data_IF_984123770592
#
_entry.id   IF_984123770592
#
_cell.length_a   1.000
_cell.length_b   1.000
_cell.length_c   1.000
_cell.angle_alpha   90.00
_cell.angle_beta   90.00
_cell.angle_gamma   90.00
#
_symmetry.space_group_name_H-M   'P 1'
#
loop_
_entity.id
_entity.type
_entity.pdbx_description
1 polymer ?
#
# COMPACT_ATOMS: atom_id res chain seq x y z
N UNK A 1 3.44 27.13 -55.20
CA UNK A 1 2.72 28.28 -55.25
C UNK A 1 2.29 29.03 -53.71
N UNK A 2 3.31 29.60 -53.24
CA UNK A 2 3.38 30.71 -53.08
C UNK A 2 2.13 31.50 -52.46
N UNK A 3 2.00 31.78 -50.75
CA UNK A 3 1.32 33.12 -50.49
C UNK A 3 1.33 33.28 -49.20
N UNK A 4 2.48 34.07 -48.88
CA UNK A 4 2.78 35.24 -47.88
C UNK A 4 1.27 35.94 -47.38
N UNK A 5 1.60 36.40 -46.27
CA UNK A 5 1.13 37.77 -46.08
C UNK A 5 0.57 37.56 -44.49
N UNK A 6 1.95 38.65 -43.92
CA UNK A 6 2.80 39.62 -43.06
C UNK A 6 1.92 40.64 -42.19
N UNK A 7 2.12 40.66 -41.40
CA UNK A 7 2.43 42.15 -40.40
C UNK A 7 0.71 42.56 -39.48
N UNK A 8 1.02 43.00 -38.14
CA UNK A 8 0.49 43.93 -37.92
C UNK A 8 0.89 44.33 -36.60
N UNK A 9 2.38 45.10 -36.60
CA UNK A 9 2.71 45.67 -35.47
C UNK A 9 1.54 46.52 -34.78
N UNK A 10 1.45 47.04 -33.45
CA UNK A 10 0.83 48.53 -32.95
C UNK A 10 1.51 48.23 -31.33
N UNK A 11 2.35 49.03 -31.46
CA UNK A 11 2.38 49.96 -30.02
C UNK A 11 1.96 50.83 -29.79
N UNK A 12 1.91 51.60 -29.10
CA UNK A 12 1.46 52.94 -28.27
C UNK A 12 1.54 52.62 -26.11
N UNK A 13 2.26 52.94 -26.04
CA UNK A 13 3.47 54.29 -25.57
C UNK A 13 2.56 55.47 -24.78
N UNK A 14 3.11 55.60 -23.69
CA UNK A 14 3.00 56.92 -22.85
C UNK A 14 2.13 57.02 -21.77
N UNK A 15 2.27 57.06 -20.63
CA UNK A 15 3.24 58.49 -20.03
C UNK A 15 2.23 58.71 -18.85
N UNK A 16 3.00 58.84 -17.77
CA UNK A 16 3.17 60.16 -16.83
C UNK A 16 2.25 59.99 -15.70
N UNK A 17 2.89 60.45 -14.79
CA UNK A 17 3.52 60.91 -13.79
C UNK A 17 2.24 62.21 -12.90
N UNK A 18 2.31 61.84 -11.39
CA UNK A 18 1.77 62.35 -10.52
C UNK A 18 2.49 62.34 -8.92
N UNK A 19 3.50 62.98 -8.76
CA UNK A 19 3.65 62.76 -7.23
C UNK A 19 2.42 64.05 -6.61
N UNK A 20 2.45 63.86 -5.38
CA UNK A 20 2.15 64.83 -4.37
C UNK A 20 2.41 63.99 -2.92
N UNK A 21 3.12 64.71 -2.07
CA UNK A 21 3.41 64.40 -1.26
C UNK A 21 2.47 64.90 0.24
N UNK A 22 2.05 64.10 1.11
CA UNK A 22 1.49 64.82 2.22
C UNK A 22 2.08 64.28 3.62
N UNK A 23 2.46 65.43 3.73
CA UNK A 23 3.22 65.39 5.13
C UNK A 23 1.86 65.62 6.20
N UNK A 24 2.64 64.48 7.36
CA UNK A 24 2.82 64.58 8.87
C UNK A 24 1.43 64.74 9.48
N UNK A 25 0.39 63.88 10.42
CA UNK A 25 0.25 63.47 11.41
C UNK A 25 0.14 63.11 12.24
N UNK A 26 1.41 62.96 13.47
CA UNK A 26 1.46 61.60 14.24
C UNK A 26 0.40 62.22 15.08
N UNK A 27 -0.54 61.14 15.44
CA UNK A 27 -1.67 60.92 16.15
C UNK A 27 -1.21 59.31 16.79
N UNK A 28 -0.35 59.78 18.15
CA UNK A 28 -0.26 58.34 18.87
C UNK A 28 -1.31 57.71 19.31
N UNK A 29 -1.88 56.63 18.89
CA UNK A 29 -2.76 56.21 19.92
C UNK A 29 -2.16 55.05 20.04
N UNK A 30 -2.50 54.59 21.81
CA UNK A 30 -2.68 53.97 22.38
C UNK A 30 -2.88 52.79 21.58
N UNK A 31 -1.78 51.79 21.73
CA UNK A 31 -2.28 50.33 21.54
C UNK A 31 -2.35 49.63 22.67
N UNK A 32 -3.52 49.56 22.80
CA UNK A 32 -4.04 48.36 23.94
C UNK A 32 -3.38 46.88 23.51
N UNK A 33 -2.65 46.32 24.53
CA UNK A 33 -2.08 45.37 24.12
C UNK A 33 -3.17 44.20 24.49
N UNK A 34 -4.20 43.63 23.62
CA UNK A 34 -4.92 43.11 23.80
C UNK A 34 -4.29 41.51 24.01
N UNK A 35 -3.82 41.33 25.05
CA UNK A 35 -3.30 39.45 24.92
C UNK A 35 -4.13 38.71 23.85
N UNK A 36 -3.58 38.51 22.78
CA UNK A 36 -4.36 37.64 21.64
C UNK A 36 -3.55 35.86 22.17
N UNK A 37 -4.52 35.29 23.06
CA UNK A 37 -3.82 34.27 23.08
C UNK A 37 -3.91 33.44 21.73
N UNK A 38 -1.98 32.86 21.65
CA UNK A 38 -2.29 32.24 20.37
C UNK A 38 -2.80 30.54 20.47
N UNK A 39 -3.90 30.61 19.55
CA UNK A 39 -4.38 29.26 19.56
C UNK A 39 -3.22 28.03 19.78
N UNK A 40 -3.33 27.18 20.88
CA UNK A 40 -2.26 25.93 20.65
C UNK A 40 -1.99 25.09 19.52
N UNK A 41 -1.17 25.41 18.99
CA UNK A 41 -0.96 24.63 17.60
C UNK A 41 -1.42 22.95 18.51
N UNK A 42 -2.24 22.17 17.76
CA UNK A 42 -3.01 20.95 18.23
C UNK A 42 -1.52 20.24 18.13
N UNK A 43 -1.11 18.75 19.22
CA UNK A 43 -0.15 18.04 18.67
C UNK A 43 -0.21 17.59 17.44
N UNK A 44 1.23 17.51 16.88
CA UNK A 44 1.48 16.91 15.45
C UNK A 44 0.93 15.41 16.32
N UNK A 45 0.65 14.77 15.11
CA UNK A 45 0.13 13.52 15.67
C UNK A 45 0.96 12.99 14.52
N UNK A 46 1.89 12.36 14.74
CA UNK A 46 3.21 11.57 14.50
C UNK A 46 2.66 10.74 13.74
N UNK A 47 2.66 10.95 12.19
CA UNK A 47 1.68 9.79 11.86
C UNK A 47 2.72 8.29 11.53
N UNK A 48 2.04 7.46 12.22
CA UNK A 48 2.91 6.55 12.32
C UNK A 48 3.15 6.00 10.79
N UNK A 49 4.44 5.19 11.29
CA UNK A 49 4.67 4.75 9.33
C UNK A 49 3.75 3.98 9.10
N UNK A 50 3.40 3.92 7.51
CA UNK A 50 2.77 3.50 6.94
C UNK A 50 3.35 1.89 6.19
N UNK A 51 4.90 1.89 6.27
CA UNK A 51 5.72 1.08 5.97
C UNK A 51 6.66 0.29 7.15
N UNK A 52 6.93 -1.12 6.83
CA UNK A 52 7.10 -2.24 8.26
C UNK A 52 8.16 -3.04 7.33
N UNK A 53 8.87 -3.93 7.61
CA UNK A 53 9.93 -4.55 7.47
C UNK A 53 9.34 -6.07 7.69
N UNK A 54 9.55 -6.95 6.55
CA UNK A 54 8.81 -8.27 6.51
C UNK A 54 10.33 -9.02 6.89
N UNK A 55 10.90 -9.48 7.90
CA UNK A 55 11.86 -9.92 8.50
C UNK A 55 12.26 -11.44 8.04
N UNK A 56 10.88 -12.02 7.72
CA UNK A 56 10.87 -13.65 7.33
C UNK A 56 9.90 -14.19 7.19
N UNK A 57 9.67 -14.73 5.83
CA UNK A 57 8.35 -15.80 5.66
C UNK A 57 8.69 -16.78 6.20
N UNK A 58 7.35 -17.48 6.63
CA UNK A 58 7.30 -18.58 7.73
C UNK A 58 6.97 -19.98 6.39
N UNK A 59 5.37 -19.13 5.84
CA UNK A 59 5.27 -19.88 5.09
C UNK A 59 4.88 -19.54 3.65
N UNK A 60 3.93 -19.81 2.45
CA UNK A 60 3.13 -18.81 1.56
C UNK A 60 2.33 -17.92 1.74
N UNK A 61 1.45 -17.86 3.07
CA UNK A 61 0.78 -17.35 3.21
C UNK A 61 0.95 -16.78 4.81
N UNK A 62 1.68 -17.09 5.24
CA UNK A 62 2.29 -16.43 6.58
C UNK A 62 3.87 -15.98 6.53
N UNK A 63 3.69 -14.82 7.41
CA UNK A 63 5.26 -13.87 7.64
C UNK A 63 5.46 -13.61 8.75
N UNK A 64 6.61 -12.85 9.22
CA UNK A 64 6.76 -12.31 9.84
C UNK A 64 7.74 -10.83 9.94
N UNK A 65 6.54 -9.75 10.45
CA UNK A 65 6.93 -8.48 10.64
C UNK A 65 7.06 -7.45 11.78
N UNK A 66 7.94 -6.58 11.55
CA UNK A 66 8.40 -5.85 12.58
C UNK A 66 7.94 -4.37 12.81
N UNK A 67 6.96 -4.65 13.80
CA UNK A 67 5.65 -3.63 13.87
C UNK A 67 6.29 -2.88 15.52
N UNK A 68 6.23 -1.69 15.30
CA UNK A 68 6.41 -0.74 16.53
C UNK A 68 7.93 -1.66 17.44
N UNK A 69 8.95 -2.47 16.75
CA UNK A 69 9.94 -3.13 17.58
C UNK A 69 9.55 -4.28 18.00
N UNK A 70 8.02 -4.69 17.20
CA UNK A 70 7.62 -6.03 17.76
C UNK A 70 8.26 -7.05 16.79
N UNK A 71 8.07 -8.47 16.80
CA UNK A 71 7.84 -9.44 15.62
C UNK A 71 6.32 -10.20 15.94
N UNK A 72 5.78 -9.46 14.84
CA UNK A 72 4.41 -9.72 14.28
C UNK A 72 4.37 -11.01 13.56
N UNK A 73 2.93 -11.96 14.00
CA UNK A 73 2.78 -13.31 12.63
C UNK A 73 1.45 -12.58 12.03
N UNK A 74 1.95 -12.74 10.77
CA UNK A 74 0.75 -11.55 9.70
C UNK A 74 0.15 -13.37 8.84
N UNK A 75 -0.93 -13.15 9.03
CA UNK A 75 -1.47 -14.38 7.87
C UNK A 75 -2.14 -13.49 7.20
N UNK A 76 -1.60 -13.61 5.79
CA UNK A 76 -2.16 -13.15 4.28
C UNK A 76 -3.85 -13.37 4.15
N UNK A 77 -4.09 -12.07 4.16
CA UNK A 77 -5.78 -12.71 4.10
C UNK A 77 -6.05 -12.97 2.36
N UNK A 78 -7.25 -14.08 2.85
CA UNK A 78 -8.31 -14.27 1.24
C UNK A 78 -6.69 -15.15 0.50
N UNK A 79 -5.74 -16.20 1.02
CA UNK A 79 -4.80 -16.74 0.47
C UNK A 79 -4.31 -17.99 1.13
N UNK A 80 -4.83 -19.06 0.40
CA UNK A 80 -4.43 -20.39 1.21
C UNK A 80 -3.05 -20.74 0.00
N UNK A 81 -2.10 -21.19 1.00
CA UNK A 81 -0.79 -22.04 0.11
C UNK A 81 -0.62 -23.39 0.39
N UNK A 82 -0.54 -24.59 -0.30
CA UNK A 82 0.49 -25.81 -0.09
C UNK A 82 0.73 -25.78 1.19
N UNK A 83 0.50 -26.27 2.48
CA UNK A 83 1.01 -26.11 4.07
C UNK A 83 2.87 -27.15 3.76
N UNK A 84 4.06 -26.11 4.46
CA UNK A 84 5.42 -26.82 4.87
C UNK A 84 5.39 -27.32 5.86
N UNK A 85 5.07 -25.99 6.92
CA UNK A 85 5.51 -26.12 8.15
C UNK A 85 4.53 -26.94 9.33
N UNK A 86 3.41 -27.28 9.48
CA UNK A 86 2.83 -28.06 9.76
C UNK A 86 3.40 -29.49 10.40
N UNK A 87 4.24 -29.94 11.38
CA UNK A 87 4.62 -31.25 11.77
C UNK A 87 4.32 -32.54 11.73
N UNK A 88 2.95 -32.33 11.69
CA UNK A 88 1.82 -33.16 11.60
C UNK A 88 1.25 -33.60 10.42
N UNK A 89 2.08 -33.15 9.80
CA UNK A 89 1.44 -33.31 7.55
C UNK A 89 2.78 -33.71 7.38
N UNK A 90 2.76 -34.11 5.64
CA UNK A 90 4.11 -34.18 5.13
C UNK A 90 3.62 -32.56 4.38
N UNK A 91 5.15 -32.27 3.81
CA UNK A 91 4.96 -31.15 2.97
C UNK A 91 3.93 -31.24 1.75
N UNK A 92 3.31 -30.95 1.53
CA UNK A 92 2.71 -30.99 0.65
C UNK A 92 3.23 -30.22 -1.06
N UNK A 93 2.62 -30.83 -1.98
CA UNK A 93 2.89 -30.82 -3.35
C UNK A 93 2.98 -29.35 -3.36
N UNK A 94 3.95 -28.49 -4.61
CA UNK A 94 3.79 -27.20 -4.42
C UNK A 94 4.23 -26.00 -3.33
N UNK A 95 4.26 -26.93 -2.12
CA UNK A 95 4.40 -26.06 -0.59
C UNK A 95 5.47 -25.27 -1.04
N UNK A 96 6.61 -26.25 -1.29
CA UNK A 96 8.10 -25.33 -1.24
C UNK A 96 8.01 -23.91 -2.13
N UNK A 97 7.58 -24.20 -3.38
CA UNK A 97 7.82 -23.40 -4.11
C UNK A 97 6.59 -22.53 -3.71
N UNK A 98 5.66 -22.52 -3.37
CA UNK A 98 4.88 -21.59 -3.21
C UNK A 98 5.49 -20.68 -1.55
N UNK A 99 5.99 -21.06 -0.86
CA UNK A 99 6.95 -20.53 0.30
C UNK A 99 8.47 -19.88 -0.42
N UNK A 100 8.76 -20.43 -1.23
CA UNK A 100 10.13 -19.69 -2.22
C UNK A 100 9.78 -18.66 -2.77
N UNK A 101 8.51 -18.81 -3.05
CA UNK A 101 7.80 -17.70 -3.86
C UNK A 101 7.47 -16.20 -3.25
N UNK A 102 6.89 -16.27 -2.11
CA UNK A 102 6.81 -15.18 -1.51
C UNK A 102 7.78 -15.20 -0.57
N UNK A 103 8.60 -15.61 -0.43
CA UNK A 103 10.06 -15.07 0.10
C UNK A 103 11.06 -14.13 -0.69
N UNK A 104 10.72 -14.39 -2.22
CA UNK A 104 11.42 -13.72 -3.14
C UNK A 104 10.75 -12.32 -3.24
N UNK A 105 9.47 -12.34 -2.72
CA UNK A 105 8.43 -11.12 -2.73
C UNK A 105 8.56 -10.21 -1.62
N UNK A 106 9.01 -11.01 -0.54
CA UNK A 106 8.55 -10.46 0.65
C UNK A 106 10.19 -10.33 1.62
N UNK A 107 10.85 -10.78 1.40
CA UNK A 107 11.99 -11.13 2.45
C UNK A 107 12.53 -10.16 3.05
N UNK A 108 13.09 -9.57 3.83
CA UNK A 108 13.94 -8.56 4.14
C UNK A 108 13.09 -6.86 2.85
N UNK A 109 12.45 -6.91 2.96
CA UNK A 109 11.50 -5.55 1.52
C UNK A 109 10.63 -4.74 2.85
N UNK A 110 10.68 -3.86 2.26
CA UNK A 110 9.72 -2.84 3.09
C UNK A 110 8.13 -2.80 2.50
N UNK A 111 7.34 -3.08 3.32
CA UNK A 111 5.91 -3.41 2.91
C UNK A 111 5.18 -2.48 3.70
N UNK A 112 3.91 -2.42 2.77
CA UNK A 112 2.60 -1.57 3.75
C UNK A 112 1.83 -3.25 3.91
N UNK A 113 1.17 -2.68 5.01
CA UNK A 113 -0.03 -3.52 5.39
C UNK A 113 -1.68 -2.75 5.91
N UNK A 114 -2.44 -3.76 5.30
CA UNK A 114 -4.15 -2.99 5.06
C UNK A 114 -4.71 -4.00 5.87
N UNK A 115 -5.56 -3.41 6.84
CA UNK A 115 -6.84 -4.61 7.30
C UNK A 115 -7.53 -4.43 6.91
N UNK A 116 -8.96 -5.45 7.26
CA UNK A 116 -10.13 -5.57 6.88
C UNK A 116 -10.83 -5.51 7.97
N UNK A 117 -11.59 -4.60 8.32
CA UNK A 117 -12.55 -4.57 9.48
C UNK A 117 -13.89 -5.32 9.42
N UNK A 118 -13.89 -6.33 8.26
CA UNK A 118 -14.82 -7.32 8.43
C UNK A 118 -14.72 -9.15 8.74
N UNK A 119 -12.89 -8.83 8.68
CA UNK A 119 -12.33 -9.94 9.03
C UNK A 119 -11.85 -10.23 10.52
N UNK A 120 -11.84 -9.12 11.09
CA UNK A 120 -11.41 -8.85 12.42
C UNK A 120 -9.67 -9.06 12.25
N UNK A 121 -8.70 -8.45 13.80
CA UNK A 121 -7.39 -7.78 13.79
C UNK A 121 -6.88 -9.54 13.39
N UNK A 122 -7.69 -10.38 13.99
CA UNK A 122 -6.41 -11.34 14.40
C UNK A 122 -7.24 -12.72 14.56
N UNK A 123 -7.08 -13.96 13.75
CA UNK A 123 -7.29 -15.04 14.05
C UNK A 123 -7.33 -15.79 15.23
N UNK A 124 -7.61 -17.19 15.21
CA UNK A 124 -7.60 -18.15 16.43
C UNK A 124 -6.17 -18.67 16.67
N UNK A 125 -5.04 -18.03 16.35
CA UNK A 125 -3.82 -18.48 16.10
C UNK A 125 -3.01 -17.27 16.73
N UNK A 126 -3.76 -16.24 17.18
CA UNK A 126 -3.34 -14.78 17.07
C UNK A 126 -2.54 -14.37 16.24
N UNK A 127 -2.30 -14.98 14.67
CA UNK A 127 -1.78 -14.22 13.79
C UNK A 127 -2.32 -12.54 13.20
N UNK A 128 -2.11 -11.42 13.18
CA UNK A 128 -2.72 -10.45 12.44
C UNK A 128 -2.93 -11.26 11.03
N UNK A 129 -4.19 -10.24 10.73
CA UNK A 129 -4.97 -10.63 9.13
C UNK A 129 -4.91 -9.19 8.77
N UNK A 130 -3.77 -9.30 7.43
CA UNK A 130 -3.64 -8.27 6.52
C UNK A 130 -3.42 -8.36 5.41
N UNK A 131 -3.93 -7.61 4.62
CA UNK A 131 -3.12 -7.44 3.03
C UNK A 131 -1.89 -6.73 3.05
N UNK A 132 -1.21 -7.44 1.65
CA UNK A 132 0.13 -7.31 2.11
C UNK A 132 0.22 -6.81 1.01
N UNK A 133 1.00 -5.04 0.89
CA UNK A 133 1.14 -4.32 -0.23
C UNK A 133 2.92 -4.24 -0.90
N UNK A 134 3.72 -3.93 -1.79
CA UNK A 134 4.86 -3.77 -2.24
C UNK A 134 4.68 -2.10 -2.19
N UNK A 135 6.11 -1.50 -2.00
CA UNK A 135 6.05 0.28 -2.32
C UNK A 135 5.88 0.36 -3.40
N UNK A 136 5.78 -0.55 -4.36
CA UNK A 136 5.32 -0.11 -6.06
C UNK A 136 3.64 0.09 -5.96
N UNK A 137 2.85 -0.47 -5.17
CA UNK A 137 1.92 -0.61 -5.16
C UNK A 137 1.32 -2.06 -5.23
N UNK A 138 1.51 -2.90 -5.98
CA UNK A 138 1.61 -4.54 -5.83
C UNK A 138 0.92 -4.97 -4.82
N UNK A 139 -0.53 -5.58 -4.72
CA UNK A 139 -0.50 -6.39 -3.81
C UNK A 139 -0.26 -7.74 -3.84
N UNK A 140 0.02 -8.17 -2.62
CA UNK A 140 1.26 -9.73 -2.77
C UNK A 140 0.16 -10.69 -2.18
N UNK A 141 -0.81 -10.45 -1.74
CA UNK A 141 -1.86 -11.23 -1.77
C UNK A 141 -2.68 -11.40 -2.65
N UNK A 142 -3.20 -11.07 -3.85
CA UNK A 142 -3.31 -11.29 -5.44
C UNK A 142 -2.62 -11.80 -6.06
N UNK A 143 -0.59 -11.36 -6.41
CA UNK A 143 0.42 -11.70 -7.16
C UNK A 143 0.33 -13.40 -6.57
N UNK A 144 0.06 -13.48 -5.56
CA UNK A 144 0.28 -14.92 -5.31
C UNK A 144 -0.61 -15.72 -5.99
N UNK A 145 -1.75 -15.31 -5.66
CA UNK A 145 -2.77 -16.08 -6.40
C UNK A 145 -3.08 -16.66 -7.94
N UNK A 146 -2.28 -14.88 -8.13
CA UNK A 146 -2.45 -15.10 -9.79
C UNK A 146 -1.23 -15.59 -10.72
N UNK A 147 -0.25 -15.99 -10.11
CA UNK A 147 0.87 -16.83 -10.39
C UNK A 147 0.90 -18.22 -10.24
N UNK A 148 -0.08 -18.64 -9.30
CA UNK A 148 -0.91 -19.95 -9.23
C UNK A 148 0.30 -20.45 -8.01
N UNK A 149 0.23 -19.89 -6.94
CA UNK A 149 1.55 -20.31 -6.20
C UNK A 149 0.32 -20.22 -4.75
N UNK A 150 -0.72 -20.38 -4.79
CA UNK A 150 -1.78 -20.70 -3.39
C UNK A 150 -3.30 -20.62 -4.28
N UNK A 151 -4.19 -20.57 -3.54
CA UNK A 151 -5.30 -20.50 -4.05
C UNK A 151 -6.61 -19.31 -3.15
N UNK A 152 -7.41 -19.17 -3.75
CA UNK A 152 -8.00 -17.80 -3.16
C UNK A 152 -9.19 -18.51 -1.46
N UNK A 153 -8.95 -18.02 -0.97
CA UNK A 153 -9.72 -18.80 0.65
C UNK A 153 -10.48 -17.81 1.34
N UNK A 154 -11.88 -18.15 1.05
CA UNK A 154 -12.50 -17.49 2.12
C UNK A 154 -13.38 -18.22 3.40
N UNK A 155 -12.52 -17.79 4.74
CA UNK A 155 -13.07 -18.36 5.75
C UNK A 155 -14.26 -18.21 5.96
N UNK A 156 -14.64 -17.14 6.35
CA UNK A 156 -16.38 -17.46 6.64
C UNK A 156 -17.35 -16.68 5.87
N UNK A 157 -16.49 -15.12 5.95
CA UNK A 157 -17.96 -14.07 5.33
C UNK A 157 -16.58 -13.55 4.12
N UNK A 158 -17.58 -12.87 2.91
CA UNK A 158 -16.47 -12.27 2.29
C UNK A 158 -15.70 -11.00 2.20
N UNK A 159 -14.41 -10.83 2.03
CA UNK A 159 -13.29 -9.97 2.46
C UNK A 159 -13.12 -8.96 1.37
N UNK A 160 -12.76 -7.56 1.50
CA UNK A 160 -12.57 -6.57 0.55
C UNK A 160 -12.08 -7.07 -1.06
N UNK A 161 -11.03 -7.86 -1.26
CA UNK A 161 -10.68 -7.75 -2.69
C UNK A 161 -10.90 -9.41 -3.00
N UNK A 162 -11.62 -10.09 -2.53
CA UNK A 162 -12.43 -11.24 -2.89
C UNK A 162 -12.78 -11.10 -4.28
N UNK A 163 -13.67 -10.73 -5.00
CA UNK A 163 -14.05 -11.04 -6.42
C UNK A 163 -12.35 -10.80 -7.27
N UNK A 164 -11.50 -10.18 -7.36
CA UNK A 164 -9.99 -9.84 -7.99
C UNK A 164 -9.59 -11.08 -7.49
N UNK A 165 -9.37 -12.06 -5.99
CA UNK A 165 -9.10 -12.87 -5.99
C UNK A 165 -9.12 -14.28 -6.86
N UNK A 166 -10.61 -14.64 -6.71
CA UNK A 166 -11.49 -15.27 -7.38
C UNK A 166 -11.24 -15.01 -8.77
N UNK A 167 -11.33 -14.03 -9.29
CA UNK A 167 -10.74 -13.71 -10.90
C UNK A 167 -9.13 -13.83 -11.00
N UNK A 168 -8.61 -13.87 -9.70
CA UNK A 168 -6.89 -14.08 -10.56
C UNK A 168 -6.60 -15.63 -10.49
N UNK A 169 -7.43 -16.37 -9.44
CA UNK A 169 -7.55 -17.49 -9.20
C UNK A 169 -7.94 -18.43 -10.68
N UNK A 170 -9.15 -18.20 -10.95
CA UNK A 170 -9.70 -18.46 -12.58
C UNK A 170 -9.14 -18.48 -13.76
N UNK A 171 -7.77 -17.01 -13.40
CA UNK A 171 -6.92 -16.74 -14.81
C UNK A 171 -5.55 -17.55 -14.46
N UNK A 172 -5.28 -17.82 -13.02
CA UNK A 172 -4.42 -18.55 -13.77
C UNK A 172 -4.50 -19.88 -13.36
N UNK A 173 -5.43 -20.76 -13.07
CA UNK A 173 -5.95 -21.92 -14.05
C UNK A 173 -6.39 -22.20 -15.05
N UNK A 174 -6.55 -21.33 -16.08
CA UNK A 174 -7.01 -21.08 -17.41
C UNK A 174 -6.11 -20.97 -17.92
N UNK A 175 -4.69 -20.42 -17.73
CA UNK A 175 -2.93 -20.13 -18.30
C UNK A 175 -2.01 -21.18 -17.67
N UNK A 176 -2.51 -22.14 -16.58
CA UNK A 176 -2.02 -23.55 -16.19
C UNK A 176 -1.16 -22.59 -15.40
N UNK A 177 -0.69 -22.18 -14.49
CA UNK A 177 0.07 -21.28 -13.86
C UNK A 177 0.36 -21.89 -12.56
N UNK A 178 1.34 -22.07 -12.12
CA UNK A 178 2.26 -22.39 -11.04
C UNK A 178 1.44 -23.41 -10.13
N UNK A 179 0.83 -24.09 -9.34
CA UNK A 179 0.51 -25.02 -8.69
C UNK A 179 -0.76 -25.89 -10.09
N UNK A 180 -1.53 -25.32 -11.38
CA UNK A 180 -2.16 -25.51 -12.04
C UNK A 180 -1.94 -25.83 -13.30
N UNK A 181 -0.33 -26.15 -13.41
CA UNK A 181 0.19 -26.62 -14.60
C UNK A 181 0.19 -27.92 -14.78
N UNK A 182 0.24 -28.21 -16.03
CA UNK A 182 0.51 -30.24 -16.35
C UNK A 182 1.17 -30.56 -15.48
N UNK A 183 1.47 -31.33 -14.62
CA UNK A 183 2.56 -32.02 -13.99
C UNK A 183 3.27 -31.50 -12.75
N UNK A 184 2.65 -30.37 -12.16
CA UNK A 184 2.75 -30.03 -11.57
C UNK A 184 3.07 -30.38 -10.27
N UNK A 185 2.24 -31.72 -9.55
CA UNK A 185 2.59 -32.29 -8.63
C UNK A 185 2.36 -33.64 -8.96
N UNK A 186 2.91 -34.10 -10.35
CA UNK A 186 2.99 -35.44 -10.62
C UNK A 186 4.47 -35.84 -10.45
N UNK A 187 4.55 -36.39 -8.88
CA UNK A 187 6.06 -36.77 -8.36
C UNK A 187 5.96 -38.37 -8.41
#
# INVERSE_FOLDING_TARGET
MKKRVLIGFIAILSAFVAQDEFLNKTTVQNLDISTHSVPATPPLVANKPDTFVATRVVDGDTIIVLIDGVLEKIRIIGVDTPETVDPRKPVQCFGRKASEFTKSLLENKTIRLEDDPTQGDRDKYKRLLRYVFLTDGTLVNQKIISEGYGHEYTYRIPYKYQTEFRSAERNAREYKKGLWADGACDA
#
